data_IF_312598495605
#
_entry.id   IF_312598495605
#
_cell.length_a   1.000
_cell.length_b   1.000
_cell.length_c   1.000
_cell.angle_alpha   90.00
_cell.angle_beta   90.00
_cell.angle_gamma   90.00
#
_symmetry.space_group_name_H-M   'P 1'
#
loop_
_entity.id
_entity.type
_entity.pdbx_description
1 polymer ?
#
# COMPACT_ATOMS: atom_id res chain seq x y z
N UNK A 1 -4.47 -5.54 17.43
CA UNK A 1 -4.30 -4.19 18.16
C UNK A 1 -3.51 -3.82 17.26
N UNK A 2 -3.96 -2.42 16.90
CA UNK A 2 -3.38 -1.57 15.38
C UNK A 2 -2.39 -0.93 16.09
N UNK A 3 -0.91 -1.50 16.03
CA UNK A 3 0.59 -1.52 16.80
C UNK A 3 0.98 -0.30 16.01
N UNK A 4 0.55 0.53 15.14
CA UNK A 4 0.80 2.19 14.33
C UNK A 4 0.09 2.98 15.11
N UNK A 5 -0.49 2.92 15.74
CA UNK A 5 -2.08 3.81 15.75
C UNK A 5 -1.60 4.98 16.39
N UNK A 6 -0.24 5.39 16.81
CA UNK A 6 -0.32 6.21 17.75
C UNK A 6 0.59 7.48 17.38
N UNK A 7 1.10 6.95 15.80
CA UNK A 7 2.23 7.39 14.98
C UNK A 7 1.50 8.90 14.15
N UNK A 8 2.19 9.69 13.94
CA UNK A 8 1.39 10.96 13.12
C UNK A 8 2.05 11.04 11.54
N UNK A 9 2.03 11.15 10.82
CA UNK A 9 0.06 11.52 10.60
C UNK A 9 -0.48 10.20 10.51
N UNK A 10 -1.53 9.82 11.20
CA UNK A 10 -2.25 8.71 11.41
C UNK A 10 -3.02 8.14 9.96
N UNK A 11 -3.33 8.79 9.47
CA UNK A 11 -3.72 8.37 8.20
C UNK A 11 -2.62 7.67 7.00
N UNK A 12 -1.77 7.53 7.13
CA UNK A 12 -0.71 7.22 6.47
C UNK A 12 -0.13 5.77 7.46
N UNK A 13 -0.26 6.01 8.50
CA UNK A 13 0.38 4.59 9.56
C UNK A 13 -0.61 3.76 9.33
N UNK A 14 -2.16 4.25 9.28
CA UNK A 14 -3.08 3.21 9.44
C UNK A 14 -2.88 2.41 7.66
N UNK A 15 -3.07 3.24 7.03
CA UNK A 15 -2.74 2.24 5.56
C UNK A 15 -1.52 1.90 5.33
N UNK A 16 -0.58 2.04 5.93
CA UNK A 16 0.86 1.43 6.03
C UNK A 16 0.80 -0.31 6.59
N UNK A 17 -0.03 0.18 7.65
CA UNK A 17 -0.35 -1.20 8.82
C UNK A 17 -1.55 -1.93 7.92
N UNK A 18 -2.40 -1.84 6.94
CA UNK A 18 -3.29 -2.24 6.05
C UNK A 18 -2.39 -3.20 5.17
N UNK A 19 -1.40 -2.05 4.65
CA UNK A 19 -0.46 -2.93 3.47
C UNK A 19 0.33 -3.74 4.19
N UNK A 20 1.10 -3.84 5.54
CA UNK A 20 1.65 -4.83 6.01
C UNK A 20 0.99 -6.11 5.89
N UNK A 21 -0.26 -6.12 6.07
CA UNK A 21 -1.38 -7.48 6.38
C UNK A 21 -1.20 -7.77 4.63
N UNK A 22 -1.07 -7.20 3.96
CA UNK A 22 -0.44 -8.08 2.35
C UNK A 22 0.42 -8.43 1.85
N UNK A 23 0.59 -9.66 1.60
CA UNK A 23 1.90 -10.42 0.99
C UNK A 23 2.22 -9.76 -0.29
N UNK A 24 3.07 -9.05 -0.59
CA UNK A 24 3.33 -8.27 -2.01
C UNK A 24 4.68 -9.03 -2.66
N UNK A 25 5.40 -9.89 -2.57
CA UNK A 25 6.74 -10.61 -3.28
C UNK A 25 6.91 -9.83 -4.38
N UNK A 26 8.10 -9.42 -4.95
CA UNK A 26 8.58 -8.73 -6.09
C UNK A 26 8.00 -10.63 -7.44
N UNK A 27 7.59 -9.89 -8.07
CA UNK A 27 7.04 -10.75 -9.57
C UNK A 27 5.74 -11.64 -8.43
N UNK A 28 5.16 -11.27 -7.58
CA UNK A 28 3.63 -11.85 -7.56
C UNK A 28 2.63 -11.18 -6.79
N UNK A 29 2.62 -9.72 -7.63
CA UNK A 29 2.14 -8.33 -7.02
C UNK A 29 0.09 -8.53 -6.77
N UNK A 30 -0.33 -9.88 -7.44
CA UNK A 30 -1.71 -9.43 -7.75
C UNK A 30 -2.88 -9.65 -6.25
N UNK A 31 -2.10 -9.89 -5.20
CA UNK A 31 -3.02 -9.38 -3.84
C UNK A 31 -2.74 -7.80 -3.26
N UNK A 32 -1.64 -7.17 -3.89
CA UNK A 32 -1.65 -5.96 -3.55
C UNK A 32 -2.03 -5.13 -4.66
N UNK A 33 -2.11 -5.53 -6.06
CA UNK A 33 -2.92 -5.30 -6.80
C UNK A 33 -4.61 -4.82 -6.71
N UNK A 34 -4.98 -6.05 -6.38
CA UNK A 34 -6.39 -6.50 -5.51
C UNK A 34 -6.49 -5.46 -4.28
N UNK A 35 -6.08 -5.52 -3.32
CA UNK A 35 -6.13 -3.99 -2.20
C UNK A 35 -6.43 -3.08 -2.92
N UNK A 36 -5.32 -2.77 -3.76
CA UNK A 36 -5.67 -1.21 -4.13
C UNK A 36 -6.77 -1.20 -5.53
N UNK A 37 -7.43 -1.92 -5.86
CA UNK A 37 -8.00 -1.60 -7.03
C UNK A 37 -9.48 -1.72 -6.20
N UNK A 38 -9.83 -2.38 -4.99
CA UNK A 38 -10.34 -2.45 -3.73
C UNK A 38 -10.96 -1.46 -3.25
N UNK A 39 -9.56 -0.59 -2.54
CA UNK A 39 -9.62 0.51 -2.16
C UNK A 39 -10.63 1.41 -2.85
N UNK A 40 -9.94 1.82 -4.62
CA UNK A 40 -10.23 2.41 -5.29
C UNK A 40 -11.36 2.58 -5.52
N UNK A 41 -12.46 1.05 -5.64
CA UNK A 41 -14.13 0.84 -5.67
C UNK A 41 -14.68 1.67 -4.42
N UNK A 42 -13.77 1.03 -3.07
CA UNK A 42 -14.71 1.50 -1.94
C UNK A 42 -14.54 2.78 -1.64
N UNK A 43 -13.95 3.51 -2.72
CA UNK A 43 -13.88 5.34 -2.18
C UNK A 43 -14.47 5.89 -3.34
N UNK A 44 -15.02 4.93 -4.15
CA UNK A 44 -15.60 5.69 -5.32
C UNK A 44 -14.61 6.35 -6.61
N UNK A 45 -13.49 5.67 -6.51
CA UNK A 45 -12.18 6.39 -7.46
C UNK A 45 -12.17 5.60 -8.66
N UNK A 46 -11.74 6.71 -9.82
CA UNK A 46 -11.72 5.62 -11.12
C UNK A 46 -10.32 5.50 -10.91
N UNK A 47 -9.98 3.84 -11.64
CA UNK A 47 -8.94 3.11 -11.77
C UNK A 47 -9.00 2.00 -12.38
N UNK A 48 -7.39 1.75 -13.22
CA UNK A 48 -6.54 0.97 -14.23
C UNK A 48 -6.02 0.20 -13.42
N UNK A 49 -6.01 -0.96 -14.70
CA UNK A 49 -4.64 -2.12 -13.99
C UNK A 49 -4.18 -2.15 -15.85
N UNK A 50 -3.24 -2.00 -15.77
CA UNK A 50 -2.28 -1.56 -17.47
C UNK A 50 -2.08 -3.37 -17.62
N UNK A 51 -1.21 -3.69 -18.87
CA UNK A 51 -1.41 -4.90 -18.77
C UNK A 51 0.32 -5.79 -18.28
N UNK A 52 0.92 -4.60 -17.43
CA UNK A 52 2.07 -5.09 -16.86
C UNK A 52 1.94 -5.18 -15.62
N UNK A 53 0.87 -5.16 -14.85
CA UNK A 53 0.79 -4.87 -13.56
C UNK A 53 0.54 -3.07 -12.74
N UNK A 54 0.98 -2.21 -13.83
CA UNK A 54 1.23 -1.30 -12.59
C UNK A 54 -0.83 -0.52 -12.63
N UNK A 55 -0.79 -0.30 -11.30
CA UNK A 55 -2.04 0.44 -10.99
C UNK A 55 -2.45 2.16 -10.60
N UNK A 56 -2.82 2.54 -11.86
CA UNK A 56 -3.44 4.14 -11.87
C UNK A 56 -4.48 4.16 -10.74
N UNK A 57 -5.11 4.59 -9.90
CA UNK A 57 -5.74 5.30 -9.14
C UNK A 57 -5.90 6.98 -9.83
N UNK A 58 -6.88 7.88 -9.88
CA UNK A 58 -7.74 8.57 -10.52
C UNK A 58 -8.48 9.69 -9.41
N UNK A 59 -8.01 10.65 -8.93
CA UNK A 59 -9.07 11.25 -7.88
C UNK A 59 -9.54 12.73 -8.62
N UNK A 60 -10.32 13.78 -8.64
CA UNK A 60 -10.68 14.51 -8.88
C UNK A 60 -9.87 15.88 -8.12
N UNK A 61 -9.67 17.29 -8.94
CA UNK A 61 -9.45 18.16 -7.92
C UNK A 61 -10.60 18.38 -7.12
N UNK A 62 -9.87 19.12 -5.48
CA UNK A 62 -10.71 19.10 -4.71
C UNK A 62 -11.30 20.70 -4.82
N UNK A 63 -12.65 21.20 -4.55
CA UNK A 63 -13.19 22.56 -5.35
C UNK A 63 -12.45 23.56 -5.05
N UNK A 64 -12.83 23.93 -5.96
CA UNK A 64 -11.64 25.38 -6.02
C UNK A 64 -10.15 25.24 -6.51
N UNK A 65 -9.96 23.95 -7.32
CA UNK A 65 -8.18 23.76 -7.53
C UNK A 65 -8.72 22.49 -9.13
N UNK A 66 -9.85 23.05 -9.87
CA UNK A 66 -10.10 22.49 -11.10
C UNK A 66 -8.86 22.95 -12.13
N UNK A 67 -8.49 24.21 -12.01
CA UNK A 67 -7.94 24.36 -13.37
C UNK A 67 -6.36 24.71 -12.87
N UNK A 68 -5.81 23.57 -12.02
CA UNK A 68 -4.46 23.49 -11.33
C UNK A 68 -3.93 22.26 -12.11
N UNK A 69 -2.36 22.31 -12.22
CA UNK A 69 -1.98 21.09 -12.98
C UNK A 69 -2.57 19.74 -12.28
N UNK A 70 -2.45 18.17 -12.77
CA UNK A 70 -2.48 17.57 -12.62
C UNK A 70 -1.05 16.89 -12.27
N UNK A 71 -1.53 16.74 -11.19
CA UNK A 71 0.00 15.52 -10.16
C UNK A 71 0.25 14.30 -10.19
N UNK A 72 0.88 13.48 -10.59
CA UNK A 72 1.23 12.36 -10.19
C UNK A 72 1.93 12.27 -9.02
N UNK A 73 1.38 11.11 -7.70
CA UNK A 73 2.43 10.56 -6.92
C UNK A 73 2.56 8.99 -7.39
N UNK A 74 3.78 8.48 -7.38
CA UNK A 74 3.98 6.84 -7.90
C UNK A 74 5.15 6.78 -7.21
N UNK A 75 4.63 5.09 -6.56
CA UNK A 75 5.37 4.60 -5.83
C UNK A 75 5.46 3.33 -6.21
N UNK A 76 6.54 2.10 -5.78
CA UNK A 76 6.32 0.75 -5.96
C UNK A 76 5.53 -0.14 -4.99
N UNK A 77 4.69 -1.36 -5.26
CA UNK A 77 3.92 -1.96 -4.45
C UNK A 77 4.57 -3.50 -4.10
N UNK A 78 5.22 -3.38 -4.72
CA UNK A 78 6.24 -5.17 -4.25
C UNK A 78 7.39 -5.02 -3.20
N UNK A 79 7.79 -5.88 -2.55
CA UNK A 79 9.08 -5.82 -1.71
C UNK A 79 9.74 -6.81 -1.88
N UNK A 80 11.09 -6.67 -1.21
CA UNK A 80 12.20 -7.42 -1.39
C UNK A 80 12.16 -8.47 -0.31
N UNK A 81 11.93 -9.59 -0.51
CA UNK A 81 11.73 -10.69 0.39
C UNK A 81 12.71 -11.62 0.86
N UNK A 82 13.65 -10.78 2.28
CA UNK A 82 14.17 -11.47 3.13
C UNK A 82 14.20 -11.29 4.40
N UNK A 83 14.75 -12.51 5.31
CA UNK A 83 14.47 -13.20 6.54
C UNK A 83 15.55 -13.49 7.15
N UNK A 84 15.83 -13.40 8.51
CA UNK A 84 16.87 -13.32 9.29
C UNK A 84 16.90 -15.38 9.05
N UNK A 85 18.16 -15.96 8.99
CA UNK A 85 18.81 -17.26 9.39
C UNK A 85 17.34 -18.32 10.12
N UNK A 86 17.04 -17.58 11.02
CA UNK A 86 16.01 -18.43 12.18
C UNK A 86 14.88 -17.68 12.48
N UNK A 87 14.36 -17.40 11.42
CA UNK A 87 12.86 -16.61 11.25
C UNK A 87 12.30 -17.17 9.69
N UNK A 88 11.06 -18.20 10.35
CA UNK A 88 10.39 -18.36 9.62
C UNK A 88 9.20 -18.05 8.65
N UNK A 89 9.13 -17.30 7.59
CA UNK A 89 8.56 -16.79 7.42
C UNK A 89 7.94 -16.92 5.45
N UNK A 90 6.61 -16.68 5.39
CA UNK A 90 6.07 -17.51 4.32
C UNK A 90 5.83 -16.43 3.82
N UNK A 91 6.65 -15.51 3.04
CA UNK A 91 6.33 -14.65 1.92
C UNK A 91 5.47 -14.85 1.17
N UNK A 92 4.07 -15.36 0.71
CA UNK A 92 3.50 -15.58 -0.32
C UNK A 92 1.90 -15.58 1.16
N UNK A 93 2.10 -15.69 2.38
CA UNK A 93 0.95 -16.05 2.66
C UNK A 93 0.98 -15.36 4.04
N UNK A 94 2.68 -14.75 4.66
CA UNK A 94 2.60 -14.38 6.28
C UNK A 94 2.43 -13.04 6.27
N UNK A 95 1.67 -12.58 6.80
CA UNK A 95 1.75 -11.00 6.90
C UNK A 95 3.14 -10.59 7.41
N UNK A 96 3.65 -9.32 6.99
CA UNK A 96 4.62 -8.52 7.99
C UNK A 96 4.20 -7.43 9.55
N UNK A 97 5.13 -8.19 10.41
CA UNK A 97 5.32 -7.54 11.28
C UNK A 97 5.75 -6.54 12.30
N UNK A 98 4.98 -5.18 11.74
CA UNK A 98 5.91 -3.87 11.78
C UNK A 98 6.02 -3.46 13.41
N UNK A 99 6.71 -3.32 14.01
CA UNK A 99 7.57 -3.23 15.83
C UNK A 99 7.81 -1.27 14.89
N UNK A 100 7.77 -0.88 16.48
CA UNK A 100 8.00 0.43 16.47
C UNK A 100 9.75 0.35 17.52
N UNK A 101 10.69 0.40 17.47
CA UNK A 101 11.81 0.53 17.92
C UNK A 101 12.55 2.27 18.62
N UNK A 102 12.35 2.71 19.71
CA UNK A 102 12.60 3.90 19.97
C UNK A 102 11.62 4.91 18.79
N UNK A 103 12.81 5.38 18.31
CA UNK A 103 12.53 6.24 17.23
C UNK A 103 12.24 5.86 15.75
N UNK A 104 12.36 4.16 15.34
CA UNK A 104 12.12 3.65 14.36
C UNK A 104 10.81 2.94 14.33
#
# INVERSE_FOLDING_TARGET
>A
MNKLKDLSPQLVWSYFEEICQVPRPSKKEEKIIKFLTDFAKKHNLKHDVDKAGNVLISKPATKGYENLETVVLQSHMDMVCEANKDKKHDFDKDPIEPVIDGEW
#
